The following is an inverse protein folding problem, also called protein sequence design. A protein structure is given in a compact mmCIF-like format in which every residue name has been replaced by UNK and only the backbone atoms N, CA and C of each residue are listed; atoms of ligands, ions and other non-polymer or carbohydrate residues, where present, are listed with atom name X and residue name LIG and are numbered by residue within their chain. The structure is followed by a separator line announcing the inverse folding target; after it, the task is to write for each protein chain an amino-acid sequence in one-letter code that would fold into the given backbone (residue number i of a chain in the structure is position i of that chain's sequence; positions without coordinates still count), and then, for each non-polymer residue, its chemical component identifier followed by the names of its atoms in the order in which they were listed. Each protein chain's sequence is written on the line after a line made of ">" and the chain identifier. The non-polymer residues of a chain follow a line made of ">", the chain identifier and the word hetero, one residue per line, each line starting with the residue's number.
data_IF_794331844837
#
_entry.id   IF_794331844837
#
_cell.length_a   1.000
_cell.length_b   1.000
_cell.length_c   1.000
_cell.angle_alpha   90.00
_cell.angle_beta   90.00
_cell.angle_gamma   90.00
#
_symmetry.space_group_name_H-M   'P 1'
#
loop_
_entity.id
_entity.type
_entity.pdbx_description
1 polymer ?
#
# COMPACT_ATOMS: atom_id res chain seq x y z
N UNK A 1 -40.03 -47.57 -0.77
CA UNK A 1 -39.08 -48.32 -1.23
C UNK A 1 -39.00 -49.07 -2.41
N UNK A 2 -39.91 -49.48 -2.77
CA UNK A 2 -40.10 -50.37 -3.80
C UNK A 2 -39.72 -49.75 -5.19
N UNK A 3 -40.31 -48.49 -5.08
CA UNK A 3 -40.06 -47.78 -6.49
C UNK A 3 -38.41 -47.34 -6.85
N UNK A 4 -38.10 -47.06 -5.83
CA UNK A 4 -36.27 -46.53 -5.99
C UNK A 4 -35.96 -48.13 -6.51
N UNK A 5 -36.79 -49.19 -5.89
CA UNK A 5 -35.57 -50.46 -6.37
C UNK A 5 -36.04 -50.90 -7.56
N UNK A 6 -37.08 -51.13 -8.07
CA UNK A 6 -37.27 -51.21 -9.24
C UNK A 6 -36.85 -50.21 -10.56
N UNK A 7 -36.94 -49.24 -9.94
CA UNK A 7 -36.22 -48.27 -10.90
C UNK A 7 -34.34 -48.16 -10.77
N UNK A 8 -34.12 -48.57 -9.80
CA UNK A 8 -32.10 -49.30 -10.13
C UNK A 8 -31.77 -50.41 -10.92
N UNK A 9 -33.30 -51.31 -10.49
CA UNK A 9 -32.56 -52.92 -10.86
C UNK A 9 -33.15 -52.84 -12.38
N UNK A 10 -33.75 -51.55 -13.24
CA UNK A 10 -33.88 -51.46 -14.13
C UNK A 10 -33.06 -50.55 -14.79
N UNK A 11 -32.26 -49.60 -14.23
CA UNK A 11 -31.13 -49.06 -14.90
C UNK A 11 -29.95 -50.15 -14.78
N UNK A 12 -29.89 -51.23 -13.73
CA UNK A 12 -28.77 -52.04 -13.80
C UNK A 12 -28.61 -53.28 -14.85
N UNK A 13 -30.23 -53.38 -14.75
CA UNK A 13 -30.35 -54.04 -15.98
C UNK A 13 -30.01 -53.76 -17.68
N UNK A 14 -30.13 -52.45 -17.39
CA UNK A 14 -29.80 -51.76 -19.19
C UNK A 14 -28.59 -51.45 -18.91
N UNK A 15 -27.68 -50.96 -17.99
CA UNK A 15 -26.02 -50.90 -17.71
C UNK A 15 -25.63 -52.69 -18.57
N UNK A 16 -26.14 -53.35 -17.95
CA UNK A 16 -25.40 -54.13 -18.30
C UNK A 16 -25.70 -55.17 -19.33
N UNK A 17 -27.01 -54.87 -20.27
CA UNK A 17 -27.36 -55.41 -21.39
C UNK A 17 -26.52 -54.49 -22.65
N UNK A 18 -26.33 -53.25 -21.63
CA UNK A 18 -25.63 -52.06 -23.27
C UNK A 18 -23.77 -51.94 -22.13
N UNK A 19 -23.19 -52.85 -22.17
CA UNK A 19 -21.58 -52.67 -20.99
C UNK A 19 -21.28 -51.99 -21.49
N UNK A 20 -21.07 -52.13 -23.30
CA UNK A 20 -19.76 -51.56 -24.33
C UNK A 20 -20.05 -49.91 -24.40
N UNK A 21 -21.60 -49.46 -24.25
CA UNK A 21 -22.26 -48.27 -24.74
C UNK A 21 -21.85 -47.62 -22.74
N UNK A 22 -21.89 -47.72 -21.88
CA UNK A 22 -21.58 -47.87 -20.43
C UNK A 22 -19.63 -47.33 -20.99
N UNK A 23 -19.11 -48.28 -20.92
CA UNK A 23 -17.57 -47.92 -20.98
C UNK A 23 -17.58 -47.06 -22.32
N UNK A 24 -17.34 -47.02 -23.46
CA UNK A 24 -17.93 -46.06 -24.42
C UNK A 24 -18.20 -44.56 -23.50
N UNK A 25 -18.87 -44.59 -23.05
CA UNK A 25 -19.33 -43.04 -22.15
C UNK A 25 -18.65 -42.66 -21.63
N UNK A 26 -17.86 -43.80 -20.71
CA UNK A 26 -16.87 -43.15 -19.62
C UNK A 26 -15.64 -42.99 -20.37
N UNK A 27 -15.21 -43.69 -21.27
CA UNK A 27 -13.90 -43.44 -22.03
C UNK A 27 -13.85 -41.54 -22.71
N UNK A 28 -14.98 -41.34 -23.11
CA UNK A 28 -15.82 -40.13 -23.35
C UNK A 28 -15.69 -39.25 -22.54
N UNK A 29 -16.18 -39.39 -21.49
CA UNK A 29 -15.91 -38.67 -20.20
C UNK A 29 -14.79 -38.39 -19.55
N UNK A 30 -13.69 -39.16 -19.77
CA UNK A 30 -12.26 -39.35 -19.44
C UNK A 30 -11.37 -38.28 -20.68
N UNK A 31 -12.25 -39.01 -21.82
CA UNK A 31 -11.20 -38.02 -22.65
C UNK A 31 -11.78 -36.31 -22.95
N UNK A 32 -13.06 -36.42 -22.19
CA UNK A 32 -13.27 -34.95 -22.13
C UNK A 32 -12.55 -34.06 -21.13
N UNK A 33 -11.71 -34.97 -20.52
CA UNK A 33 -11.19 -33.72 -19.43
C UNK A 33 -9.87 -33.12 -20.03
N UNK A 34 -9.44 -33.77 -21.48
CA UNK A 34 -8.47 -32.73 -21.88
C UNK A 34 -8.62 -31.63 -22.96
N UNK A 35 -9.87 -31.71 -23.15
CA UNK A 35 -10.04 -30.27 -24.02
C UNK A 35 -10.82 -29.50 -22.69
N UNK A 36 -11.41 -29.71 -22.02
CA UNK A 36 -12.14 -28.91 -20.77
C UNK A 36 -11.15 -28.09 -20.04
N UNK A 37 -9.78 -29.14 -19.64
CA UNK A 37 -8.45 -28.13 -19.36
C UNK A 37 -8.09 -27.34 -19.92
N UNK A 38 -8.08 -27.17 -20.92
CA UNK A 38 -7.35 -25.86 -21.78
C UNK A 38 -8.59 -25.45 -21.92
N UNK A 39 -9.67 -25.37 -21.87
CA UNK A 39 -10.54 -24.16 -22.08
C UNK A 39 -11.02 -23.49 -20.75
N UNK A 40 -10.87 -24.00 -19.57
CA UNK A 40 -10.93 -23.46 -18.13
C UNK A 40 -9.49 -22.96 -17.96
N UNK A 41 -9.45 -21.43 -17.46
CA UNK A 41 -8.34 -21.12 -16.84
C UNK A 41 -8.27 -21.81 -15.44
N UNK A 42 -6.76 -22.05 -14.96
CA UNK A 42 -6.29 -22.44 -13.70
C UNK A 42 -6.18 -20.71 -12.67
N UNK A 43 -7.05 -21.09 -12.03
CA UNK A 43 -6.88 -19.97 -11.35
C UNK A 43 -6.73 -20.16 -9.58
N UNK A 44 -5.80 -19.97 -8.70
CA UNK A 44 -5.11 -20.53 -7.47
C UNK A 44 -6.67 -19.94 -6.36
N UNK A 45 -7.13 -18.62 -6.95
CA UNK A 45 -8.75 -17.85 -6.30
C UNK A 45 -8.87 -17.44 -7.20
N UNK A 46 -9.98 -17.76 -7.87
CA UNK A 46 -11.23 -16.98 -8.76
C UNK A 46 -11.05 -15.39 -7.96
N UNK A 47 -11.64 -14.81 -8.85
CA UNK A 47 -11.40 -13.15 -8.71
C UNK A 47 -13.36 -13.31 -8.32
N UNK A 48 -13.45 -13.18 -7.46
CA UNK A 48 -14.59 -13.00 -6.93
C UNK A 48 -15.00 -11.47 -6.95
N UNK A 49 -16.78 -11.48 -7.62
CA UNK A 49 -17.31 -9.62 -7.34
C UNK A 49 -17.70 -9.39 -6.34
N UNK A 50 -16.91 -8.95 -5.26
CA UNK A 50 -17.28 -8.29 -3.75
C UNK A 50 -17.80 -6.87 -3.81
N UNK A 51 -18.07 -6.36 -4.55
CA UNK A 51 -18.71 -5.01 -5.39
C UNK A 51 -17.71 -4.39 -4.35
N UNK A 52 -16.31 -4.43 -4.10
CA UNK A 52 -15.51 -3.38 -3.40
C UNK A 52 -14.23 -2.91 -4.39
N UNK A 53 -13.58 -2.34 -4.27
CA UNK A 53 -12.54 -2.01 -5.31
C UNK A 53 -11.63 -0.94 -4.53
N UNK A 54 -9.99 -0.80 -4.60
CA UNK A 54 -9.52 -0.02 -4.25
C UNK A 54 -8.58 0.96 -5.02
N UNK A 55 -8.65 2.20 -4.87
CA UNK A 55 -7.36 2.88 -5.73
C UNK A 55 -6.37 3.41 -4.93
N UNK A 56 -5.18 3.01 -4.54
CA UNK A 56 -3.96 3.15 -3.95
C UNK A 56 -3.33 4.63 -4.87
N UNK A 57 -2.95 5.41 -4.20
CA UNK A 57 -1.79 6.44 -4.72
C UNK A 57 -0.64 6.61 -3.50
N UNK A 58 0.17 6.96 -4.28
CA UNK A 58 1.59 6.81 -3.86
C UNK A 58 2.01 8.35 -4.34
N UNK A 59 2.66 9.27 -3.35
CA UNK A 59 2.74 10.57 -3.82
C UNK A 59 4.62 10.87 -3.46
N UNK A 60 5.05 11.49 -4.11
CA UNK A 60 6.28 12.07 -3.77
C UNK A 60 6.58 11.85 -2.49
N UNK A 61 7.86 11.19 -1.72
CA UNK A 61 8.31 11.29 -0.40
C UNK A 61 8.75 13.24 0.19
N UNK A 62 7.81 13.55 1.14
CA UNK A 62 7.92 15.17 1.62
C UNK A 62 6.55 15.61 1.11
N UNK A 63 5.10 15.03 0.57
CA UNK A 63 4.14 15.53 0.17
C UNK A 63 3.51 15.12 1.41
N UNK A 64 2.65 16.36 2.16
CA UNK A 64 2.03 16.73 3.12
C UNK A 64 0.60 16.04 2.84
N UNK A 65 -0.01 15.59 4.14
CA UNK A 65 -0.72 14.87 3.98
C UNK A 65 -1.94 15.99 3.77
N UNK A 66 -2.57 16.72 3.75
CA UNK A 66 -2.98 17.88 3.16
C UNK A 66 -3.23 17.64 1.55
N UNK A 67 -2.00 18.13 0.97
CA UNK A 67 -1.65 17.46 -0.43
C UNK A 67 -2.53 16.44 -0.68
N UNK A 68 -1.71 15.23 0.01
CA UNK A 68 -2.66 13.66 -0.39
C UNK A 68 -3.72 13.50 -0.73
N UNK A 69 -4.57 13.88 0.63
CA UNK A 69 -5.90 13.98 0.74
C UNK A 69 -6.93 14.74 0.14
N UNK A 70 -5.84 16.21 -0.78
CA UNK A 70 -6.86 17.06 -1.86
C UNK A 70 -6.52 16.30 -2.74
N UNK A 71 -5.83 15.63 -3.29
CA UNK A 71 -5.61 14.82 -4.85
C UNK A 71 -6.55 13.04 -4.51
N UNK A 72 -6.54 13.00 -3.52
CA UNK A 72 -7.50 11.48 -3.76
C UNK A 72 -9.25 12.09 -3.54
N UNK A 73 -9.25 13.17 -3.09
CA UNK A 73 -10.66 13.67 -3.09
C UNK A 73 -11.01 14.15 -4.58
N UNK A 74 -10.26 14.68 -5.12
CA UNK A 74 -10.55 14.92 -6.29
C UNK A 74 -10.79 13.62 -7.29
N UNK A 75 -9.87 12.86 -7.00
CA UNK A 75 -9.99 11.10 -7.77
C UNK A 75 -11.51 10.77 -7.31
N UNK A 76 -11.28 10.55 -5.86
CA UNK A 76 -13.53 10.39 -5.40
C UNK A 76 -14.30 11.33 -6.20
N UNK A 77 -14.12 12.56 -6.24
CA UNK A 77 -15.36 13.28 -6.77
C UNK A 77 -15.42 12.85 -8.07
N UNK A 78 -14.32 12.56 -8.86
CA UNK A 78 -13.93 11.87 -10.28
C UNK A 78 -14.77 10.72 -10.63
N UNK A 79 -14.62 10.26 -9.74
CA UNK A 79 -15.15 8.56 -9.87
C UNK A 79 -16.83 8.34 -9.46
N UNK A 80 -16.59 9.35 -8.56
CA UNK A 80 -18.40 9.28 -8.49
C UNK A 80 -19.39 10.28 -9.66
N UNK A 81 -18.71 10.60 -10.07
CA UNK A 81 -19.30 11.55 -11.16
C UNK A 81 -19.21 10.58 -12.89
N UNK A 82 -18.41 10.02 -12.61
CA UNK A 82 -18.25 9.19 -13.73
C UNK A 82 -18.54 7.66 -14.03
N UNK A 83 -18.21 6.97 -12.63
CA UNK A 83 -18.85 5.57 -12.90
C UNK A 83 -20.10 5.14 -12.22
N UNK A 84 -20.85 4.71 -12.95
CA UNK A 84 -22.01 4.25 -12.53
C UNK A 84 -21.87 3.36 -11.94
N UNK A 85 -22.90 2.95 -10.92
CA UNK A 85 -22.74 2.04 -9.70
C UNK A 85 -22.02 2.07 -8.67
N UNK A 86 -21.60 3.45 -8.14
CA UNK A 86 -20.92 3.72 -7.10
C UNK A 86 -21.57 4.15 -5.89
N UNK A 87 -21.89 3.19 -4.98
CA UNK A 87 -22.35 3.71 -3.74
C UNK A 87 -21.92 4.88 -2.79
N UNK A 88 -20.67 4.11 -2.32
CA UNK A 88 -19.91 5.60 -1.35
C UNK A 88 -18.30 4.94 -1.51
N UNK A 89 -17.82 6.11 -1.50
CA UNK A 89 -16.58 6.19 -1.38
C UNK A 89 -15.75 6.36 0.05
N UNK A 90 -15.22 5.74 0.40
CA UNK A 90 -13.91 5.99 1.99
C UNK A 90 -12.78 6.37 1.14
N UNK A 91 -12.19 8.00 2.02
CA UNK A 91 -11.04 8.55 1.39
C UNK A 91 -9.96 8.14 2.63
N UNK A 92 -8.79 7.62 2.57
CA UNK A 92 -7.90 7.31 3.44
C UNK A 92 -6.26 7.89 3.76
N UNK A 93 -5.86 9.39 3.72
CA UNK A 93 -4.38 9.87 3.62
C UNK A 93 -3.44 9.62 4.88
N UNK A 94 -2.60 9.12 4.79
CA UNK A 94 -1.56 8.69 6.10
C UNK A 94 -1.72 7.70 6.74
N UNK A 95 -2.74 6.61 6.39
CA UNK A 95 -3.77 5.60 7.26
C UNK A 95 -2.65 4.37 7.26
N UNK A 96 -2.27 3.89 7.94
CA UNK A 96 -1.66 2.45 7.94
C UNK A 96 -0.27 2.53 8.59
N UNK A 97 0.29 0.81 9.65
CA UNK A 97 1.76 0.80 10.10
C UNK A 97 2.12 1.04 8.86
N UNK A 98 3.13 2.35 8.88
CA UNK A 98 4.57 2.18 7.87
C UNK A 98 4.04 3.20 6.62
N UNK A 99 2.66 3.57 6.85
CA UNK A 99 2.20 4.65 5.56
C UNK A 99 2.97 5.87 5.89
N UNK A 100 3.51 6.53 5.33
CA UNK A 100 3.75 7.92 5.73
C UNK A 100 2.81 8.97 5.02
N UNK A 101 2.81 10.33 5.00
CA UNK A 101 1.85 11.01 4.60
C UNK A 101 1.52 11.05 3.45
N UNK A 102 2.60 10.92 2.21
CA UNK A 102 2.42 10.53 1.20
C UNK A 102 1.81 9.39 0.43
N UNK A 103 1.12 8.39 1.14
CA UNK A 103 0.19 7.44 0.91
C UNK A 103 -1.49 7.39 1.15
N UNK A 104 -1.67 7.04 0.50
CA UNK A 104 -3.15 7.16 0.53
C UNK A 104 -3.97 6.01 0.10
N UNK A 105 -5.19 6.27 -0.27
CA UNK A 105 -6.31 5.12 -0.41
C UNK A 105 -7.86 5.55 -0.39
N UNK A 106 -8.61 5.25 -1.49
CA UNK A 106 -10.20 4.95 -1.90
C UNK A 106 -10.65 4.04 -2.35
N UNK A 107 -11.22 3.34 -1.01
CA UNK A 107 -11.92 2.88 -0.95
C UNK A 107 -13.66 2.88 -1.69
N UNK A 108 -13.10 2.10 -2.72
CA UNK A 108 -14.82 2.49 -3.59
C UNK A 108 -16.07 1.09 -3.40
N UNK A 109 -17.06 1.33 -2.68
CA UNK A 109 -18.21 0.27 -2.84
C UNK A 109 -19.22 0.67 -3.89
N UNK A 110 -19.49 -0.62 -4.63
CA UNK A 110 -20.49 -0.46 -5.47
C UNK A 110 -21.82 -0.57 -5.09
N UNK A 111 -22.61 -0.85 -5.86
CA UNK A 111 -24.24 -1.22 -5.55
C UNK A 111 -23.82 -2.60 -5.42
N UNK A 112 -24.73 -3.62 -5.19
CA UNK A 112 -24.95 -5.06 -5.36
C UNK A 112 -25.07 -5.32 -7.29
N UNK A 113 -24.43 -6.86 -7.19
CA UNK A 113 -23.92 -7.18 -8.68
C UNK A 113 -25.61 -7.27 -8.88
N UNK A 114 -26.75 -7.77 -8.60
CA UNK A 114 -27.87 -7.50 -9.32
C UNK A 114 -28.11 -6.01 -9.74
N UNK A 115 -27.70 -5.21 -9.16
CA UNK A 115 -28.62 -3.98 -9.54
C UNK A 115 -27.57 -3.11 -10.86
N UNK A 116 -26.59 -3.73 -10.95
CA UNK A 116 -25.79 -2.79 -12.11
C UNK A 116 -25.22 -3.68 -13.77
N UNK A 117 -25.35 -3.15 -14.16
CA UNK A 117 -25.13 -3.59 -15.98
C UNK A 117 -23.57 -3.89 -16.03
N UNK A 118 -22.64 -3.59 -15.80
CA UNK A 118 -20.99 -3.68 -15.90
C UNK A 118 -20.63 -4.66 -14.39
N UNK A 119 -19.82 -5.76 -14.69
CA UNK A 119 -19.48 -6.01 -13.54
C UNK A 119 -18.50 -5.52 -13.57
N UNK A 120 -17.55 -6.01 -11.71
CA UNK A 120 -16.13 -4.96 -11.63
C UNK A 120 -15.28 -4.74 -12.01
N UNK A 121 -14.96 -5.63 -12.82
CA UNK A 121 -13.33 -5.84 -13.83
C UNK A 121 -13.48 -4.63 -14.50
N UNK A 122 -14.57 -4.42 -15.57
CA UNK A 122 -15.25 -3.52 -16.63
C UNK A 122 -15.12 -2.27 -15.67
N UNK A 123 -15.38 -2.06 -14.68
CA UNK A 123 -15.77 -0.63 -13.86
C UNK A 123 -14.32 0.13 -13.31
N UNK A 124 -13.18 -1.30 -12.71
CA UNK A 124 -12.14 -1.14 -12.55
C UNK A 124 -11.38 -0.55 -13.55
N UNK A 125 -11.42 -0.91 -14.95
CA UNK A 125 -10.57 -0.73 -16.41
C UNK A 125 -10.82 0.73 -16.65
N UNK A 126 -12.51 0.91 -16.23
CA UNK A 126 -13.07 2.47 -16.69
C UNK A 126 -12.12 3.26 -15.73
N UNK A 127 -12.01 3.10 -14.65
CA UNK A 127 -11.59 3.76 -13.10
C UNK A 127 -9.99 3.95 -13.93
N UNK A 128 -9.35 3.07 -13.97
CA UNK A 128 -8.07 3.20 -14.63
C UNK A 128 -7.87 4.36 -15.20
N UNK A 129 -8.84 4.03 -16.38
CA UNK A 129 -9.08 5.26 -17.78
C UNK A 129 -9.16 6.88 -16.97
N UNK A 130 -9.73 6.99 -15.75
CA UNK A 130 -9.56 8.25 -15.30
C UNK A 130 -8.86 8.63 -14.38
N UNK A 131 -8.32 7.46 -13.65
CA UNK A 131 -7.35 7.75 -12.71
C UNK A 131 -5.48 7.92 -13.57
N UNK A 132 -5.61 7.66 -14.67
CA UNK A 132 -4.45 7.57 -16.10
C UNK A 132 -4.22 9.29 -15.85
N UNK A 133 -5.22 10.21 -15.72
CA UNK A 133 -4.79 11.89 -15.89
C UNK A 133 -4.32 12.05 -14.60
N UNK A 134 -4.28 11.81 -13.22
CA UNK A 134 -3.51 11.67 -12.09
C UNK A 134 -2.29 11.11 -11.88
N UNK A 135 -1.81 10.18 -12.55
CA UNK A 135 -0.68 9.33 -12.53
C UNK A 135 0.25 10.36 -13.58
N UNK A 136 1.25 10.61 -12.48
CA UNK A 136 2.42 11.07 -13.74
C UNK A 136 3.86 10.31 -12.70
N UNK A 137 4.98 11.00 -13.39
CA UNK A 137 6.18 10.30 -12.80
C UNK A 137 6.27 10.26 -11.21
N UNK A 138 5.85 11.56 -10.48
CA UNK A 138 5.23 11.59 -8.95
C UNK A 138 4.62 11.07 -8.49
N UNK A 139 3.42 10.86 -8.76
CA UNK A 139 2.38 10.02 -8.46
C UNK A 139 1.80 8.73 -9.07
N UNK A 140 2.30 7.68 -8.38
CA UNK A 140 1.44 6.87 -8.58
C UNK A 140 0.34 6.09 -8.29
N UNK A 141 -0.59 5.45 -9.22
CA UNK A 141 -1.87 5.48 -8.88
C UNK A 141 -2.04 3.96 -9.79
N UNK A 142 -2.72 2.88 -8.73
CA UNK A 142 -2.86 1.80 -8.95
C UNK A 142 -4.90 1.47 -8.35
N UNK A 143 -5.29 0.82 -9.54
CA UNK A 143 -6.07 0.54 -9.18
C UNK A 143 -6.80 -1.37 -9.17
N UNK A 144 -7.32 -1.79 -7.71
CA UNK A 144 -6.99 -3.35 -7.48
C UNK A 144 -8.23 -3.37 -7.17
N UNK A 145 -8.75 -5.17 -7.34
CA UNK A 145 -9.79 -5.59 -6.40
C UNK A 145 -10.08 -5.35 -5.60
N UNK A 146 -10.70 -5.33 -3.86
CA UNK A 146 -10.57 -6.07 -3.29
C UNK A 146 -10.88 -7.35 -2.75
N UNK A 147 -10.36 -8.27 -2.12
CA UNK A 147 -10.70 -9.37 -1.95
C UNK A 147 -10.27 -10.18 -0.76
N UNK A 148 -10.96 -9.95 0.11
CA UNK A 148 -11.06 -10.63 1.55
C UNK A 148 -10.36 -11.68 1.43
N UNK A 149 -10.81 -12.90 0.76
CA UNK A 149 -9.84 -13.63 0.74
C UNK A 149 -8.28 -14.05 0.78
N UNK A 150 -8.01 -13.29 -0.18
CA UNK A 150 -6.29 -12.86 -0.79
C UNK A 150 -5.81 -12.36 0.36
N UNK A 151 -6.23 -11.57 1.48
CA UNK A 151 -6.63 -10.64 1.98
C UNK A 151 -5.88 -11.16 3.66
N UNK A 152 -6.95 -12.20 3.67
CA UNK A 152 -6.76 -13.25 4.91
C UNK A 152 -6.04 -14.10 5.06
N UNK A 153 -5.19 -14.63 3.71
CA UNK A 153 -3.64 -15.45 3.48
C UNK A 153 -2.93 -14.70 3.59
N UNK A 154 -2.26 -14.01 3.70
CA UNK A 154 -1.52 -12.88 3.25
C UNK A 154 -0.52 -12.68 1.81
N UNK A 155 -1.86 -13.29 0.72
CA UNK A 155 -1.24 -12.86 -0.40
C UNK A 155 -0.89 -11.91 -0.86
N UNK A 156 -0.64 -10.77 -0.04
CA UNK A 156 -0.56 -9.44 -0.60
C UNK A 156 -1.35 -8.61 -1.22
N UNK A 157 -1.22 -7.43 -1.48
CA UNK A 157 -2.17 -6.11 -2.05
C UNK A 157 -2.45 -6.60 -3.63
N UNK A 158 -3.80 -7.46 -3.68
CA UNK A 158 -4.20 -7.74 -5.43
C UNK A 158 -4.15 -9.00 -5.45
N UNK A 159 -5.21 -10.08 -5.31
CA UNK A 159 -5.56 -11.66 -5.62
C UNK A 159 -4.25 -12.24 -6.67
N UNK A 160 -3.92 -12.12 -7.64
CA UNK A 160 -3.30 -12.21 -8.37
C UNK A 160 -1.95 -11.49 -9.15
N UNK A 161 -0.84 -11.17 -8.39
CA UNK A 161 0.20 -10.75 -8.61
C UNK A 161 1.63 -11.27 -8.46
N UNK A 162 2.30 -10.80 -9.27
CA UNK A 162 3.56 -11.52 -8.93
C UNK A 162 4.78 -9.93 -8.56
N UNK A 163 4.92 -10.88 -6.80
CA UNK A 163 5.75 -10.41 -6.16
C UNK A 163 7.66 -10.93 -6.20
N UNK A 164 9.08 -10.00 -6.56
CA UNK A 164 9.98 -9.98 -6.67
C UNK A 164 10.89 -9.36 -5.27
N UNK A 165 11.61 -10.63 -4.49
CA UNK A 165 12.33 -10.00 -4.00
C UNK A 165 14.24 -9.55 -4.03
N UNK A 166 14.31 -9.12 -4.26
CA UNK A 166 15.86 -8.27 -4.97
C UNK A 166 16.28 -8.14 -3.34
N UNK A 167 17.59 -8.99 -3.24
CA UNK A 167 18.23 -8.73 -1.84
C UNK A 167 20.15 -8.56 -2.24
N UNK A 168 20.40 -7.72 -1.24
CA UNK A 168 22.13 -7.73 -1.65
C UNK A 168 22.36 -6.27 -0.40
N UNK A 169 23.87 -6.34 -0.30
CA UNK A 169 24.61 -5.51 0.70
C UNK A 169 24.27 -4.22 0.66
N UNK A 170 24.44 -3.86 -1.23
CA UNK A 170 24.40 -2.81 -1.86
C UNK A 170 23.32 -1.79 -2.31
N UNK A 171 22.33 -0.68 -1.75
CA UNK A 171 21.69 -0.32 -1.88
C UNK A 171 21.36 0.20 -3.26
N UNK A 172 22.43 1.02 -3.65
CA UNK A 172 22.73 1.72 -4.84
C UNK A 172 22.00 0.74 -6.12
N UNK A 173 22.58 -0.61 -6.18
CA UNK A 173 22.74 -1.70 -6.97
C UNK A 173 21.40 -1.89 -7.08
N UNK A 174 20.73 -2.28 -5.90
CA UNK A 174 19.49 -2.55 -5.61
C UNK A 174 18.52 -1.94 -5.89
N UNK A 175 18.67 -0.59 -6.26
CA UNK A 175 17.80 0.59 -6.56
C UNK A 175 18.35 0.31 -8.47
N UNK A 176 19.00 0.55 -8.87
CA UNK A 176 19.58 0.23 -10.27
C UNK A 176 18.78 -1.15 -10.70
N UNK A 177 18.99 -2.33 -9.88
CA UNK A 177 18.66 -3.37 -11.02
C UNK A 177 16.77 -3.46 -10.83
N UNK A 178 15.92 -2.56 -9.26
CA UNK A 178 14.66 -2.97 -9.35
C UNK A 178 13.96 -1.55 -10.23
N UNK A 179 14.65 -0.79 -10.70
CA UNK A 179 14.09 0.49 -11.59
C UNK A 179 14.34 -0.31 -13.14
N UNK A 180 15.17 -0.98 -13.47
CA UNK A 180 15.76 -1.60 -14.63
C UNK A 180 14.67 -2.90 -15.04
N UNK A 181 14.00 -3.59 -13.77
CA UNK A 181 13.37 -4.60 -14.12
C UNK A 181 11.98 -4.17 -14.41
N UNK A 182 11.10 -2.71 -13.63
CA UNK A 182 10.52 -2.11 -13.43
C UNK A 182 10.08 -1.71 -15.09
N UNK A 183 11.14 -1.16 -15.48
CA UNK A 183 11.28 -0.50 -16.55
C UNK A 183 10.72 -2.04 -17.80
N UNK A 184 11.56 -3.14 -17.86
CA UNK A 184 11.33 -4.18 -18.78
C UNK A 184 9.76 -4.61 -18.54
N UNK A 185 9.38 -4.72 -17.33
CA UNK A 185 7.82 -4.78 -17.13
C UNK A 185 6.87 -4.24 -17.48
N UNK A 186 6.94 -3.08 -18.00
CA UNK A 186 6.03 -1.85 -18.13
C UNK A 186 5.99 -2.38 -20.15
N UNK A 187 7.16 -2.27 -20.63
CA UNK A 187 7.74 -2.65 -21.77
C UNK A 187 6.26 -4.56 -22.07
N UNK A 188 6.23 -4.77 -21.00
CA UNK A 188 4.99 -5.80 -21.75
C UNK A 188 3.97 -5.77 -20.82
N UNK A 189 2.68 -5.81 -22.08
CA UNK A 189 1.18 -5.88 -21.41
C UNK A 189 0.62 -6.91 -20.45
N UNK A 190 1.52 -7.91 -20.36
CA UNK A 190 1.28 -9.31 -19.45
C UNK A 190 1.04 -8.56 -18.25
N UNK A 191 2.15 -7.42 -17.34
CA UNK A 191 2.25 -6.91 -16.46
C UNK A 191 1.44 -5.33 -16.02
N UNK A 192 0.05 -5.58 -14.81
CA UNK A 192 -0.44 -4.14 -14.83
C UNK A 192 0.28 -3.41 -13.57
N UNK A 193 0.32 -2.26 -13.99
CA UNK A 193 0.96 -1.52 -13.01
C UNK A 193 2.47 -1.63 -11.90
N UNK A 194 3.14 -1.99 -12.51
CA UNK A 194 4.53 -2.92 -12.30
C UNK A 194 5.41 -1.34 -10.96
N UNK A 195 5.32 -1.82 -9.82
CA UNK A 195 6.07 -0.80 -8.81
C UNK A 195 6.97 -1.89 -7.98
N UNK A 196 7.96 -0.49 -7.68
CA UNK A 196 9.25 -1.02 -6.76
C UNK A 196 8.72 -0.59 -5.22
N UNK A 197 9.08 -1.07 -4.02
CA UNK A 197 8.99 -0.87 -2.66
C UNK A 197 10.04 0.11 -2.30
N UNK A 198 10.88 1.01 -3.32
CA UNK A 198 12.28 1.59 -3.25
C UNK A 198 10.92 2.85 -2.90
N UNK A 199 11.30 3.83 -1.78
CA UNK A 199 10.81 4.73 -2.04
C UNK A 199 12.16 5.47 -1.69
N UNK A 200 12.27 7.10 -2.79
CA UNK A 200 13.31 8.16 -2.79
C UNK A 200 13.23 8.99 -1.89
N UNK A 201 14.63 8.98 -1.43
CA UNK A 201 14.65 9.47 -0.25
C UNK A 201 13.76 10.65 0.36
N UNK A 202 13.37 10.23 1.45
CA UNK A 202 12.58 11.63 2.42
C UNK A 202 13.54 12.77 2.41
N UNK A 203 13.10 14.03 2.42
CA UNK A 203 13.31 14.93 2.69
C UNK A 203 13.50 15.41 3.91
N UNK A 204 15.27 15.32 4.36
CA UNK A 204 15.34 15.71 5.81
C UNK A 204 16.39 16.43 6.37
N UNK A 205 16.40 17.00 7.78
CA UNK A 205 17.21 18.23 8.00
C UNK A 205 18.32 17.39 9.24
N UNK A 206 19.45 17.01 8.91
CA UNK A 206 20.11 16.61 9.67
C UNK A 206 20.86 17.48 11.01
N UNK A 207 20.60 17.65 11.68
CA UNK A 207 21.32 18.51 12.81
C UNK A 207 22.22 17.77 13.14
N UNK A 208 23.54 18.52 12.79
CA UNK A 208 25.01 17.89 13.01
C UNK A 208 24.97 18.94 14.88
N UNK A 209 25.66 18.39 16.28
CA UNK A 209 26.27 18.92 17.16
C UNK A 209 27.60 19.11 16.95
N UNK A 210 28.01 20.35 17.16
CA UNK A 210 29.52 20.68 17.48
C UNK A 210 29.44 20.41 18.96
N UNK A 211 30.20 19.61 19.33
CA UNK A 211 30.49 18.98 20.39
C UNK A 211 31.16 19.98 21.18
N UNK A 212 32.32 20.66 20.65
CA UNK A 212 33.36 21.70 21.28
C UNK A 212 32.45 22.42 22.17
N UNK A 213 31.56 23.17 21.03
CA UNK A 213 30.90 24.61 20.92
C UNK A 213 30.13 24.51 22.48
N UNK A 214 29.30 23.42 22.17
CA UNK A 214 28.25 22.70 23.16
C UNK A 214 28.87 22.74 24.32
N UNK A 215 30.49 21.73 24.83
CA UNK A 215 30.86 22.34 26.52
C UNK A 215 31.53 23.28 26.57
N UNK A 216 31.39 24.22 25.68
CA UNK A 216 32.45 25.59 26.02
C UNK A 216 31.19 26.69 26.96
N UNK A 217 30.07 26.07 25.83
CA UNK A 217 28.90 26.83 26.03
C UNK A 217 27.67 26.08 27.06
N UNK A 218 28.33 24.72 27.93
CA UNK A 218 27.38 24.31 28.67
C UNK A 218 26.55 23.39 28.48
N UNK A 219 25.98 23.12 26.96
CA UNK A 219 25.18 22.59 26.69
C UNK A 219 25.10 21.25 26.69
N UNK A 220 24.85 20.12 26.93
CA UNK A 220 24.57 19.26 26.93
C UNK A 220 24.16 18.13 25.35
N UNK A 221 24.22 17.54 24.95
CA UNK A 221 24.03 16.77 23.58
C UNK A 221 22.44 16.35 24.16
N UNK A 222 22.03 15.95 25.12
CA UNK A 222 20.64 15.33 25.80
C UNK A 222 19.52 16.41 25.84
N UNK A 223 20.02 17.34 26.18
CA UNK A 223 19.66 18.86 26.78
C UNK A 223 18.96 19.25 24.43
N UNK A 224 19.92 19.93 23.82
CA UNK A 224 19.92 19.84 22.41
C UNK A 224 18.70 18.99 21.98
N UNK A 225 18.63 17.62 22.25
CA UNK A 225 17.95 16.20 21.45
C UNK A 225 16.64 16.28 21.77
N UNK A 226 16.35 16.78 23.27
CA UNK A 226 15.07 16.88 24.10
C UNK A 226 14.26 18.42 23.31
N UNK A 227 15.23 19.64 23.23
CA UNK A 227 14.40 20.63 22.68
C UNK A 227 14.02 20.25 21.32
N UNK A 228 14.64 19.72 20.44
CA UNK A 228 14.51 19.11 19.20
C UNK A 228 13.21 18.56 19.02
N UNK A 229 13.37 17.24 20.14
CA UNK A 229 11.85 16.68 19.89
C UNK A 229 10.57 17.25 20.43
N UNK A 230 10.78 18.08 21.57
CA UNK A 230 9.46 19.40 21.70
C UNK A 230 9.01 19.93 21.06
N UNK A 231 9.96 20.23 19.82
CA UNK A 231 9.61 21.31 19.19
C UNK A 231 9.48 20.63 18.09
N UNK A 232 9.42 19.71 17.97
CA UNK A 232 8.90 18.91 16.17
C UNK A 232 7.91 17.89 16.81
N UNK A 233 8.31 16.98 17.46
CA UNK A 233 7.18 15.84 17.63
C UNK A 233 6.31 15.88 18.86
N UNK A 234 6.70 17.09 19.85
CA UNK A 234 6.19 17.33 21.21
C UNK A 234 6.29 16.31 22.22
N UNK A 235 6.18 16.33 23.16
CA UNK A 235 6.49 15.77 24.51
C UNK A 235 5.24 15.45 25.42
N UNK A 236 4.39 14.56 25.77
CA UNK A 236 4.02 14.40 26.83
C UNK A 236 4.73 14.83 27.94
N UNK A 237 4.18 15.87 28.73
CA UNK A 237 4.50 16.31 30.11
C UNK A 237 3.51 15.99 31.44
N UNK A 238 2.43 15.63 31.24
CA UNK A 238 1.06 15.37 32.30
C UNK A 238 0.32 14.69 31.75
N UNK A 239 -0.45 14.16 32.42
CA UNK A 239 -1.97 13.01 32.04
C UNK A 239 -2.87 13.83 33.14
N UNK A 240 -4.30 14.02 32.76
CA UNK A 240 -5.50 14.79 33.67
C UNK A 240 -6.25 13.44 33.08
N UNK A 241 -6.89 13.73 34.23
CA UNK A 241 -7.85 11.90 34.70
C UNK A 241 -10.08 12.37 34.39
N UNK A 242 -10.36 12.74 33.74
CA UNK A 242 -11.50 13.42 33.18
C UNK A 242 -12.74 12.09 32.82
N UNK A 243 -14.12 12.05 33.56
CA UNK A 243 -14.93 11.16 33.57
C UNK A 243 -14.53 9.38 33.52
N UNK A 244 -13.36 9.37 34.25
CA UNK A 244 -12.57 7.71 33.95
C UNK A 244 -12.09 7.17 33.15
N UNK A 245 -12.05 8.72 32.22
CA UNK A 245 -10.75 8.91 30.98
C UNK A 245 -9.61 9.61 31.50
N UNK A 246 -8.62 8.77 30.99
CA UNK A 246 -7.13 9.72 31.04
C UNK A 246 -6.78 10.38 29.76
N UNK A 247 -6.52 11.27 30.01
CA UNK A 247 -5.99 12.15 28.45
C UNK A 247 -4.52 12.89 28.68
N UNK A 248 -3.59 12.63 27.56
CA UNK A 248 -2.15 13.19 27.54
C UNK A 248 -2.26 14.80 27.40
N UNK A 249 -1.33 15.51 28.62
CA UNK A 249 -1.07 16.64 27.88
C UNK A 249 0.13 16.71 27.03
N UNK A 250 -0.03 17.23 25.49
CA UNK A 250 1.10 17.44 25.52
C UNK A 250 1.61 18.77 24.72
N UNK A 251 2.89 19.11 25.09
CA UNK A 251 3.29 20.43 25.16
C UNK A 251 4.62 20.29 23.25
N UNK A 252 4.55 20.96 22.63
CA UNK A 252 4.96 21.27 21.56
C UNK A 252 5.47 22.52 21.43
N UNK A 253 5.95 23.20 20.06
CA UNK A 253 6.25 24.18 19.63
C UNK A 253 5.16 24.32 18.36
N UNK A 254 4.34 25.76 18.68
CA UNK A 254 3.28 26.51 17.95
C UNK A 254 3.10 25.65 16.23
N UNK A 255 2.15 25.46 15.20
CA UNK A 255 2.70 25.00 14.17
C UNK A 255 3.14 25.49 13.42
N UNK A 256 3.23 27.05 13.19
CA UNK A 256 3.44 28.21 12.63
C UNK A 256 5.59 28.10 12.78
N UNK A 257 5.78 27.94 13.74
CA UNK A 257 7.04 27.84 13.83
C UNK A 257 7.65 26.22 13.96
N UNK A 258 7.20 25.59 13.59
CA UNK A 258 7.26 24.33 13.12
C UNK A 258 7.59 23.84 11.55
N UNK A 259 6.67 24.50 10.71
CA UNK A 259 6.62 24.60 9.51
C UNK A 259 7.68 25.06 8.67
N UNK A 260 8.21 26.33 8.96
CA UNK A 260 9.62 26.30 8.30
C UNK A 260 10.86 26.34 9.68
N UNK A 261 11.69 25.77 8.67
CA UNK A 261 13.21 25.16 9.29
C UNK A 261 13.64 26.82 9.47
N UNK A 262 13.33 28.01 9.22
CA UNK A 262 14.18 28.80 9.29
C UNK A 262 14.14 29.75 10.73
N UNK A 263 13.42 28.99 11.16
CA UNK A 263 12.72 29.19 13.11
C UNK A 263 13.84 27.95 14.30
N UNK A 264 14.01 27.34 13.67
CA UNK A 264 14.65 26.17 13.81
C UNK A 264 16.21 27.08 15.33
N UNK A 265 16.86 27.91 14.55
CA UNK A 265 18.17 28.59 14.87
C UNK A 265 17.60 29.52 16.66
N UNK A 266 15.91 29.86 15.89
CA UNK A 266 15.61 30.83 17.34
C UNK A 266 15.38 30.12 18.63
N UNK A 267 15.20 28.89 18.51
CA UNK A 267 14.85 28.02 19.60
C UNK A 267 16.21 27.94 20.29
N UNK A 268 16.18 27.61 21.58
CA UNK A 268 16.99 27.98 22.74
C UNK A 268 16.77 26.98 23.93
N UNK A 269 17.92 26.24 23.89
CA UNK A 269 18.31 25.19 25.35
C UNK A 269 19.14 26.05 26.64
N UNK A 270 18.82 24.95 27.53
CA UNK A 270 19.93 25.52 28.82
C UNK A 270 21.14 25.17 29.06
N UNK A 271 21.35 25.91 29.48
CA UNK A 271 23.31 25.93 29.89
C UNK A 271 23.37 25.67 31.55
N UNK A 272 24.10 25.07 31.14
CA UNK A 272 24.49 24.49 32.94
C UNK A 272 25.60 25.71 33.32
N UNK A 273 26.01 26.75 32.67
CA UNK A 273 27.10 27.90 32.94
C UNK A 273 25.39 28.50 33.48
N UNK A 274 24.01 28.81 33.27
CA UNK A 274 23.57 29.58 33.89
C UNK A 274 23.08 30.29 32.51
N UNK A 275 21.21 30.24 32.38
CA UNK A 275 20.71 31.41 31.25
C UNK A 275 20.57 30.03 30.16
N UNK A 276 19.99 30.70 28.82
CA UNK A 276 19.83 29.82 27.40
C UNK A 276 20.77 30.35 26.37
N UNK A 277 20.90 29.33 25.80
CA UNK A 277 21.79 29.19 24.02
C UNK A 277 20.99 28.76 22.91
N UNK A 278 21.02 29.63 21.99
CA UNK A 278 20.67 29.14 20.61
C UNK A 278 20.45 27.94 20.20
N UNK A 279 19.80 27.52 19.28
CA UNK A 279 20.31 26.41 18.63
C UNK A 279 21.09 26.42 17.39
N UNK A 280 21.08 27.99 17.14
CA UNK A 280 22.37 27.87 16.00
C UNK A 280 23.77 27.82 16.46
N UNK A 281 23.62 28.33 17.82
CA UNK A 281 25.50 28.35 18.47
C UNK A 281 25.82 26.59 18.74
N UNK A 282 25.14 26.19 19.17
CA UNK A 282 25.36 24.72 18.99
C UNK A 282 25.72 23.56 18.25
N UNK A 283 24.44 23.86 16.62
CA UNK A 283 24.40 23.09 16.02
C UNK A 283 24.23 23.26 14.14
N UNK A 284 24.56 22.82 13.79
CA UNK A 284 24.59 22.69 11.85
C UNK A 284 23.55 22.09 11.61
N UNK A 285 22.66 22.26 10.45
CA UNK A 285 21.56 22.50 9.69
C UNK A 285 22.23 21.83 8.37
N UNK A 286 22.33 20.45 8.02
CA UNK A 286 22.19 20.49 6.75
C UNK A 286 21.16 19.93 5.64
N UNK A 287 20.35 19.87 4.45
CA UNK A 287 19.35 19.00 4.29
C UNK A 287 20.02 18.27 3.74
N UNK A 288 18.94 16.67 3.64
CA UNK A 288 19.20 15.49 2.99
C UNK A 288 18.54 14.60 2.36
N UNK A 289 18.80 13.94 2.07
CA UNK A 289 17.57 12.77 1.80
C UNK A 289 17.64 11.56 2.51
N UNK A 290 17.04 11.30 3.04
CA UNK A 290 17.18 9.69 3.89
C UNK A 290 15.99 8.56 3.55
N UNK A 291 16.93 7.82 3.14
CA UNK A 291 15.29 6.28 2.73
C UNK A 291 14.58 6.54 4.15
N UNK A 292 12.75 6.16 4.32
CA UNK A 292 11.93 6.38 5.05
C UNK A 292 12.05 5.17 5.29
N UNK A 293 12.46 3.83 5.04
CA UNK A 293 11.95 2.80 5.39
C UNK A 293 13.30 1.78 4.76
N UNK A 294 14.07 1.00 5.52
CA UNK A 294 15.26 0.13 5.32
C UNK A 294 14.70 -1.55 5.18
N UNK A 295 13.71 -2.44 4.74
CA UNK A 295 13.48 -3.63 4.12
C UNK A 295 14.57 -4.83 4.25
N UNK A 296 14.63 -5.41 4.87
CA UNK A 296 15.47 -6.78 5.19
C UNK A 296 14.79 -7.97 4.78
N UNK A 297 15.46 -8.84 4.22
CA UNK A 297 15.44 -10.11 4.09
C UNK A 297 17.16 -10.99 4.36
N UNK A 298 16.62 -11.99 5.82
CA UNK A 298 18.11 -12.72 6.08
C UNK A 298 19.14 -11.70 6.53
N UNK A 299 18.91 -10.63 6.70
CA UNK A 299 19.62 -9.62 7.32
C UNK A 299 20.51 -8.84 6.15
N UNK A 300 19.83 -8.91 4.84
CA UNK A 300 20.42 -8.40 3.63
C UNK A 300 19.25 -7.26 3.59
N UNK A 301 19.85 -5.94 2.51
CA UNK A 301 18.75 -5.40 2.28
C UNK A 301 17.97 -5.50 0.68
N UNK A 302 16.91 -5.47 1.21
CA UNK A 302 15.89 -6.33 0.46
C UNK A 302 15.11 -4.74 -0.08
N UNK A 303 14.87 -5.05 -1.36
CA UNK A 303 13.81 -4.48 -2.29
C UNK A 303 12.74 -5.13 -3.16
N UNK A 304 11.29 -4.69 -3.06
CA UNK A 304 10.19 -5.80 -3.31
C UNK A 304 10.15 -4.79 -4.83
N UNK A 305 9.82 -6.07 -5.74
CA UNK A 305 9.39 -5.01 -7.39
C UNK A 305 7.97 -5.99 -7.41
N UNK A 306 6.95 -5.84 -7.68
CA UNK A 306 5.57 -6.05 -7.62
C UNK A 306 4.36 -5.58 -9.02
N UNK A 307 4.15 -6.72 -9.56
CA UNK A 307 3.06 -5.97 -10.55
C UNK A 307 1.79 -6.95 -10.41
N UNK A 308 0.71 -6.41 -11.10
CA UNK A 308 -1.07 -7.44 -11.20
C UNK A 308 -0.35 -7.99 -12.44
N UNK A 309 -1.59 -8.99 -12.56
CA UNK A 309 -1.53 -9.93 -13.39
C UNK A 309 -2.89 -10.00 -13.89
N UNK A 310 -3.28 -10.04 -15.20
CA UNK A 310 -4.64 -10.25 -15.40
C UNK A 310 -5.07 -11.31 -15.55
N UNK A 311 -6.29 -11.63 -15.39
CA UNK A 311 -7.40 -12.81 -14.28
C UNK A 311 -6.70 -14.47 -15.05
N UNK A 312 -6.43 -14.47 -16.25
CA UNK A 312 -5.75 -15.21 -17.16
C UNK A 312 -4.56 -15.92 -17.28
N UNK A 313 -3.72 -15.20 -16.54
CA UNK A 313 -2.08 -14.93 -16.85
C UNK A 313 -1.87 -15.90 -15.52
N UNK A 314 -1.32 -17.25 -16.01
CA UNK A 314 -0.45 -17.79 -14.56
C UNK A 314 0.58 -18.58 -15.22
#
# INVERSE_FOLDING_TARGET
>A
LDLLDAGYTFLLKLSMRFRWAVVLICVITVASIYPLYKFVGMAFLPDEDESLFQVNLRGPQGTSLSATQSILDRIARDIRAQVPGVQNTLVLAGFGRGSGPNNGFINVALVPVAEREKGQADLINQVRGIVKKYSSKDYQISVSASSSIAGSIGLGRGGSGVGLYIAGPDMEKLTEYAEALVEKMKADPIYRDPDTSIEVGSPEIRVTIDRTRAADLGVRAGDVAQALNILSAGQIVSTYSENSEQYDVIVRAEEQFRRDRSYLPWFTVTSSNGGTVGLDRVVKLEEGLSPSSISRLNRLRQVTVSAGLPPNAS
#
